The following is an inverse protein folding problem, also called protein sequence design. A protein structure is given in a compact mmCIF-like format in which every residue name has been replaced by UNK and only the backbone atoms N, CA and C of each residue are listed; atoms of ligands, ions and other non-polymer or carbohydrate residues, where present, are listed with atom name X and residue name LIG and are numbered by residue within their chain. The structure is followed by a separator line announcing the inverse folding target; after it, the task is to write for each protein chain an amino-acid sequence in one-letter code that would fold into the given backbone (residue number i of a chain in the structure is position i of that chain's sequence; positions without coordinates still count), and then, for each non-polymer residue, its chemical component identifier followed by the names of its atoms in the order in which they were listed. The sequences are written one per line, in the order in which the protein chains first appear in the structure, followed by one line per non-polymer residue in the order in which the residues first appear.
data_IF_141488362117
#
_entry.id   IF_141488362117
#
_cell.length_a   1.000
_cell.length_b   1.000
_cell.length_c   1.000
_cell.angle_alpha   90.00
_cell.angle_beta   90.00
_cell.angle_gamma   90.00
#
_symmetry.space_group_name_H-M   'P 1'
#
loop_
_entity.id
_entity.type
_entity.pdbx_description
1 polymer ?
#
# COMPACT_ATOMS: atom_id res chain seq x y z
N UNK A 1 -9.73 7.01 -16.99
CA UNK A 1 -8.62 6.39 -16.71
C UNK A 1 -8.41 5.14 -15.22
N UNK A 2 -7.98 4.41 -15.45
CA UNK A 2 -8.12 3.27 -14.78
C UNK A 2 -7.13 3.40 -13.21
N UNK A 3 -7.72 2.82 -12.11
CA UNK A 3 -6.60 3.11 -10.95
C UNK A 3 -5.69 1.69 -10.93
N UNK A 4 -4.12 1.78 -10.90
CA UNK A 4 -3.48 1.15 -10.70
C UNK A 4 -3.29 0.87 -9.28
N UNK A 5 -3.54 -0.87 -8.73
CA UNK A 5 -3.49 -1.25 -7.24
C UNK A 5 -2.04 -1.94 -7.41
N UNK A 6 -1.10 -2.25 -8.06
CA UNK A 6 0.41 -2.68 -7.42
C UNK A 6 1.23 -1.63 -7.82
N UNK A 7 2.31 -1.66 -7.20
CA UNK A 7 3.85 -0.82 -7.04
C UNK A 7 4.86 -1.51 -6.92
N UNK A 8 5.62 -0.55 -7.01
CA UNK A 8 7.01 -1.73 -7.08
C UNK A 8 7.51 -2.07 -6.24
N UNK A 9 7.18 -1.54 -5.39
CA UNK A 9 8.01 -1.83 -3.69
C UNK A 9 6.80 -2.97 -2.95
N UNK A 10 5.76 -3.41 -3.63
CA UNK A 10 5.10 -4.24 -3.07
C UNK A 10 3.67 -3.85 -2.06
N UNK A 11 3.70 -2.47 -1.72
CA UNK A 11 2.46 -2.64 -1.08
C UNK A 11 1.04 -2.66 -2.13
N UNK A 12 0.32 -2.74 -1.57
CA UNK A 12 -1.35 -2.64 -1.94
C UNK A 12 -1.90 -1.32 -1.98
N UNK A 13 -1.78 -0.63 -3.43
CA UNK A 13 -2.87 0.53 -3.62
C UNK A 13 -3.88 1.13 -2.80
N UNK A 14 -4.50 -0.10 -2.75
CA UNK A 14 -5.97 0.05 -2.71
C UNK A 14 -6.12 0.15 -1.32
N UNK A 15 -5.52 0.03 -0.55
CA UNK A 15 -5.40 0.01 0.98
C UNK A 15 -5.10 1.49 1.31
N UNK A 16 -4.82 1.78 0.80
CA UNK A 16 -3.91 3.30 1.04
C UNK A 16 -4.91 4.62 1.33
N UNK A 17 -5.38 4.93 2.53
CA UNK A 17 -6.19 6.17 2.73
C UNK A 17 -6.52 7.09 1.79
N UNK A 18 -5.54 7.61 0.62
CA UNK A 18 -5.40 8.46 -0.39
C UNK A 18 -6.32 8.07 -1.40
N UNK A 19 -5.89 7.04 -1.59
CA UNK A 19 -6.75 6.01 -2.99
C UNK A 19 -8.14 5.33 -2.20
N UNK A 20 -8.47 5.25 -1.43
CA UNK A 20 -9.54 5.14 -1.00
C UNK A 20 -10.84 6.52 -0.90
N UNK A 21 -9.91 7.39 -0.55
CA UNK A 21 -10.58 8.96 -0.29
C UNK A 21 -11.14 9.08 -1.90
N UNK A 22 -9.84 9.26 -2.77
CA UNK A 22 -10.01 9.45 -4.00
C UNK A 22 -11.26 8.52 -4.77
N UNK A 23 -11.23 7.45 -4.69
CA UNK A 23 -12.11 6.29 -4.87
C UNK A 23 -14.02 6.60 -4.36
N UNK A 24 -13.99 7.13 -2.78
CA UNK A 24 -15.18 8.23 -2.46
C UNK A 24 -15.58 8.80 -2.28
N UNK A 25 -14.54 9.54 -3.17
CA UNK A 25 -15.03 11.23 -3.66
C UNK A 25 -14.80 11.76 -2.16
N UNK A 26 -14.20 11.63 -1.19
CA UNK A 26 -13.98 11.96 0.24
C UNK A 26 -12.76 13.02 0.03
N UNK A 27 -12.03 13.68 -0.99
CA UNK A 27 -10.57 13.94 -0.77
C UNK A 27 -10.37 15.35 -0.53
N UNK A 28 -11.77 16.41 -0.54
CA UNK A 28 -11.31 17.51 0.02
C UNK A 28 -11.50 17.35 1.49
N UNK A 29 -12.64 16.44 2.23
CA UNK A 29 -12.14 16.37 3.40
C UNK A 29 -10.70 15.54 3.81
N UNK A 30 -10.66 14.63 3.46
CA UNK A 30 -8.84 14.29 3.91
C UNK A 30 -7.84 15.42 3.60
N UNK A 31 -8.24 16.07 2.42
CA UNK A 31 -7.44 17.43 2.19
C UNK A 31 -7.16 18.35 3.06
N UNK A 32 -8.07 18.89 3.84
CA UNK A 32 -8.60 19.24 5.59
C UNK A 32 -8.02 19.39 6.22
N UNK A 33 -8.47 17.64 6.57
CA UNK A 33 -8.11 17.09 7.40
C UNK A 33 -6.28 17.06 7.98
N UNK A 34 -5.67 16.92 6.58
CA UNK A 34 -4.06 16.42 6.64
C UNK A 34 -3.90 18.31 6.22
N UNK A 35 -4.02 19.17 6.25
CA UNK A 35 -3.62 20.52 5.94
C UNK A 35 -3.22 21.10 4.75
N UNK A 36 -3.71 20.30 3.18
CA UNK A 36 -3.16 19.92 2.41
C UNK A 36 -3.83 20.45 1.14
N UNK A 37 -3.18 20.77 -0.05
CA UNK A 37 -4.11 21.45 -1.32
C UNK A 37 -4.82 19.42 -1.82
N UNK A 38 -5.93 19.96 -2.19
CA UNK A 38 -6.73 18.61 -3.11
C UNK A 38 -5.88 17.94 -4.07
N UNK A 39 -4.87 18.85 -4.82
CA UNK A 39 -4.04 18.66 -6.00
C UNK A 39 -3.12 17.66 -5.64
N UNK A 40 -3.01 17.93 -4.40
CA UNK A 40 -1.15 17.27 -3.83
C UNK A 40 -1.75 15.65 -3.62
N UNK A 41 -2.96 15.29 -3.46
CA UNK A 41 -3.58 14.33 -2.76
C UNK A 41 -4.34 13.53 -4.00
N UNK A 42 -4.54 14.04 -5.14
CA UNK A 42 -4.94 13.56 -6.61
C UNK A 42 -4.10 12.05 -6.19
N UNK A 43 -5.19 10.74 -7.19
CA UNK A 43 -4.03 9.50 -7.08
C UNK A 43 -4.94 8.38 -7.63
N UNK A 44 -4.32 8.05 -8.62
CA UNK A 44 -4.45 6.57 -9.59
C UNK A 44 -3.61 5.39 -9.34
N UNK A 45 -2.97 5.56 -8.57
CA UNK A 45 -1.85 4.25 -7.80
C UNK A 45 -0.29 4.28 -8.57
N UNK A 46 0.94 4.52 -7.62
CA UNK A 46 1.84 4.94 -8.21
C UNK A 46 2.60 4.52 -9.46
N UNK A 47 2.45 3.46 -10.07
CA UNK A 47 2.58 3.13 -11.20
C UNK A 47 1.57 4.04 -12.63
N UNK A 48 1.22 5.08 -11.83
CA UNK A 48 0.18 5.77 -13.47
C UNK A 48 0.82 7.24 -13.35
N UNK A 49 -0.24 7.87 -14.57
CA UNK A 49 0.33 9.33 -14.30
C UNK A 49 -0.13 10.49 -13.59
N UNK A 50 -0.79 10.04 -12.95
CA UNK A 50 -1.87 10.74 -11.49
C UNK A 50 -1.24 10.08 -10.28
N UNK A 51 -0.68 11.00 -9.51
CA UNK A 51 0.23 10.40 -7.84
C UNK A 51 0.37 11.51 -7.37
N UNK A 52 -0.50 10.67 -5.84
CA UNK A 52 -0.09 11.90 -4.58
C UNK A 52 1.68 12.26 -4.38
N UNK A 53 1.42 13.63 -3.52
CA UNK A 53 2.99 14.07 -3.41
C UNK A 53 3.96 12.90 -2.66
N UNK A 54 2.77 11.94 -1.72
CA UNK A 54 3.91 10.98 -0.81
C UNK A 54 4.43 10.10 -2.08
N UNK A 55 3.77 9.42 -3.18
CA UNK A 55 3.89 8.67 -3.93
C UNK A 55 5.04 9.63 -5.04
N UNK A 56 5.14 11.12 -5.30
CA UNK A 56 6.09 11.36 -6.06
C UNK A 56 6.92 11.94 -5.57
N UNK A 57 7.41 11.63 -4.33
CA UNK A 57 8.71 12.05 -4.08
C UNK A 57 9.59 10.58 -3.29
N UNK A 58 8.41 9.82 -3.43
CA UNK A 58 9.31 8.42 -3.35
C UNK A 58 10.37 8.08 -3.97
N UNK A 59 11.51 7.49 -2.95
CA UNK A 59 12.68 7.15 -3.79
C UNK A 59 12.81 5.83 -4.11
N UNK A 60 12.36 5.42 -3.79
CA UNK A 60 11.78 3.40 -3.98
C UNK A 60 11.36 3.30 -5.15
N UNK A 61 9.94 4.19 -5.70
CA UNK A 61 9.52 4.49 -6.98
C UNK A 61 10.70 5.25 -8.23
N UNK A 62 11.10 6.22 -7.90
CA UNK A 62 11.66 6.79 -8.86
C UNK A 62 13.15 5.88 -8.92
N UNK A 63 13.64 4.97 -7.88
CA UNK A 63 15.28 3.53 -8.13
C UNK A 63 14.23 3.12 -9.54
N UNK A 64 13.18 2.16 -8.86
CA UNK A 64 12.93 1.36 -10.24
C UNK A 64 12.19 1.87 -11.91
N UNK A 65 12.03 3.36 -11.28
CA UNK A 65 12.16 3.65 -12.75
C UNK A 65 12.87 3.83 -13.44
N UNK A 66 14.58 4.23 -13.05
CA UNK A 66 15.41 4.64 -13.56
C UNK A 66 16.25 3.06 -14.25
N UNK A 67 15.90 2.04 -12.91
CA UNK A 67 16.52 0.89 -12.90
C UNK A 67 15.62 -0.05 -14.26
N UNK A 68 14.87 0.74 -14.98
CA UNK A 68 13.52 0.21 -15.70
C UNK A 68 13.28 -1.66 -14.65
N UNK A 69 12.61 -1.49 -14.17
CA UNK A 69 11.98 -2.68 -13.23
C UNK A 69 10.53 -2.82 -12.82
N UNK A 70 10.20 -3.55 -12.87
CA UNK A 70 8.29 -3.46 -12.73
C UNK A 70 8.09 -3.65 -11.47
N UNK A 71 8.97 -4.42 -10.64
CA UNK A 71 9.15 -4.82 -9.18
C UNK A 71 10.35 -4.76 -8.76
N UNK A 72 10.46 -4.48 -7.41
CA UNK A 72 11.70 -4.17 -7.03
C UNK A 72 12.54 -6.05 -6.72
N UNK A 73 11.27 -6.99 -6.43
CA UNK A 73 12.28 -8.48 -6.33
C UNK A 73 12.55 -8.50 -7.86
N UNK A 74 12.56 -8.13 -8.84
CA UNK A 74 13.08 -8.32 -10.57
C UNK A 74 14.66 -7.32 -10.43
N UNK A 75 15.08 -6.37 -9.82
CA UNK A 75 16.21 -5.90 -9.48
C UNK A 75 17.27 -6.92 -9.08
N UNK A 76 18.57 -7.24 -9.56
CA UNK A 76 19.36 -7.86 -9.48
C UNK A 76 20.01 -7.92 -7.86
N UNK A 77 19.93 -6.80 -7.32
CA UNK A 77 20.16 -6.09 -6.07
C UNK A 77 19.30 -6.30 -4.90
N UNK A 78 17.79 -7.10 -5.46
CA UNK A 78 17.12 -7.62 -4.61
C UNK A 78 17.04 -8.80 -3.37
N UNK A 79 17.02 -8.47 -2.19
CA UNK A 79 16.36 -7.74 -1.21
C UNK A 79 17.96 -6.75 -0.86
N UNK A 80 18.03 -5.27 -1.75
CA UNK A 80 18.86 -4.28 -1.51
C UNK A 80 18.60 -3.27 -0.22
N UNK A 81 19.52 -2.87 0.15
CA UNK A 81 19.46 -2.29 1.96
C UNK A 81 18.43 -1.28 1.57
N UNK A 82 18.03 -0.83 1.17
CA UNK A 82 16.83 0.83 0.25
C UNK A 82 15.51 -0.27 0.26
N UNK A 83 14.95 -1.48 0.04
CA UNK A 83 13.70 -1.77 0.14
C UNK A 83 13.85 -2.40 1.76
N UNK A 84 15.26 -3.28 2.30
CA UNK A 84 14.94 -3.12 3.68
C UNK A 84 14.64 -2.20 4.53
N UNK A 85 15.44 -1.46 4.30
CA UNK A 85 15.31 -0.15 5.11
C UNK A 85 13.91 0.01 5.17
N UNK A 86 13.26 0.70 4.21
CA UNK A 86 11.62 0.88 3.83
C UNK A 86 10.65 -0.25 4.78
N UNK A 87 11.07 -1.36 4.57
CA UNK A 87 10.39 -2.35 5.26
C UNK A 87 10.65 -2.34 6.95
N UNK A 88 11.54 -1.76 7.44
CA UNK A 88 11.88 -1.86 8.86
C UNK A 88 11.69 -0.39 9.36
N UNK A 89 11.19 0.79 8.45
CA UNK A 89 10.83 1.92 9.50
C UNK A 89 9.56 1.98 10.31
N UNK A 90 9.25 3.19 10.42
CA UNK A 90 8.72 3.48 11.91
C UNK A 90 7.12 3.33 11.16
N UNK A 91 6.89 2.98 9.78
CA UNK A 91 5.09 3.24 9.40
C UNK A 91 4.99 1.88 9.21
N UNK A 92 3.78 1.21 9.90
CA UNK A 92 3.47 -0.17 10.19
C UNK A 92 2.99 -0.74 8.80
N UNK A 93 2.34 -0.31 7.62
CA UNK A 93 2.15 -0.84 6.52
C UNK A 93 3.39 -1.21 5.72
N UNK A 94 4.56 -0.38 6.10
CA UNK A 94 5.71 -0.64 5.23
C UNK A 94 6.45 -2.33 5.97
N UNK A 95 5.93 -2.61 7.07
CA UNK A 95 6.53 -3.87 7.69
C UNK A 95 6.37 -5.50 6.75
N UNK A 96 5.02 -5.04 5.89
CA UNK A 96 4.61 -6.16 4.90
C UNK A 96 5.39 -6.25 3.75
N UNK A 97 6.32 -5.25 3.02
CA UNK A 97 6.94 -5.12 1.42
C UNK A 97 7.68 -6.09 1.41
N UNK A 98 8.59 -7.02 1.94
CA UNK A 98 9.25 -8.05 1.51
C UNK A 98 8.72 -8.92 1.17
N UNK A 99 8.29 -9.68 2.59
CA UNK A 99 7.00 -10.38 2.01
C UNK A 99 5.98 -10.40 1.00
N UNK A 100 5.89 -9.49 0.50
CA UNK A 100 4.71 -9.37 -0.37
C UNK A 100 5.26 -9.03 -1.72
N UNK A 101 6.44 -8.91 -1.71
CA UNK A 101 7.07 -9.13 -2.66
C UNK A 101 7.46 -10.54 -3.16
N UNK A 102 8.13 -10.76 -2.56
CA UNK A 102 8.24 -12.47 -2.31
C UNK A 102 7.13 -13.36 -3.00
N UNK A 103 5.78 -12.89 -2.23
CA UNK A 103 4.83 -13.61 -2.46
C UNK A 103 4.14 -13.18 -3.55
N UNK A 104 4.42 -12.01 -4.40
CA UNK A 104 3.99 -11.87 -5.53
C UNK A 104 5.15 -12.40 -6.70
N UNK A 105 6.27 -12.30 -6.60
CA UNK A 105 7.09 -13.21 -7.13
C UNK A 105 6.42 -14.22 -7.55
N UNK A 106 6.13 -15.43 -6.55
CA UNK A 106 5.80 -16.62 -6.28
C UNK A 106 4.65 -17.09 -6.86
N UNK A 107 3.40 -16.00 -6.60
CA UNK A 107 2.11 -16.50 -7.48
C UNK A 107 1.34 -15.78 -8.15
N UNK A 108 2.50 -14.70 -9.08
CA UNK A 108 2.21 -13.77 -10.24
C UNK A 108 1.46 -12.56 -9.60
N UNK A 109 1.11 -11.18 -10.72
CA UNK A 109 0.05 -10.52 -10.39
C UNK A 109 -1.27 -10.75 -9.93
N UNK A 110 -1.86 -11.61 -10.85
CA UNK A 110 -3.50 -11.38 -11.10
C UNK A 110 -3.87 -12.15 -9.71
N UNK A 111 -3.53 -13.56 -9.26
CA UNK A 111 -3.52 -14.12 -8.04
C UNK A 111 -2.95 -12.65 -6.90
N UNK A 112 -1.77 -12.25 -6.71
CA UNK A 112 -1.42 -11.04 -5.53
C UNK A 112 -2.12 -10.12 -5.16
N UNK A 113 -3.07 -9.63 -6.78
CA UNK A 113 -4.11 -8.37 -6.22
C UNK A 113 -5.38 -9.05 -5.69
N UNK A 114 -5.95 -10.65 -6.25
CA UNK A 114 -6.65 -11.26 -5.70
C UNK A 114 -6.87 -11.41 -4.57
N UNK A 115 -5.16 -11.78 -3.96
CA UNK A 115 -5.62 -11.83 -2.36
C UNK A 115 -5.13 -10.49 -1.77
N UNK A 116 -4.64 -9.46 -1.97
CA UNK A 116 -4.52 -8.44 -1.68
C UNK A 116 -5.97 -7.76 -1.29
N UNK A 117 -6.68 -7.92 -2.55
CA UNK A 117 -8.28 -7.37 -1.62
C UNK A 117 -9.03 -8.25 -1.05
N UNK A 118 -8.61 -9.42 -1.05
CA UNK A 118 -9.53 -10.38 -0.03
C UNK A 118 -8.92 -9.91 1.44
N UNK A 119 -7.70 -9.90 1.60
CA UNK A 119 -7.04 -9.04 2.88
C UNK A 119 -7.49 -7.82 3.11
N UNK A 120 -7.42 -6.81 2.65
CA UNK A 120 -8.25 -5.68 3.08
C UNK A 120 -9.74 -5.42 3.40
N UNK A 121 -10.70 -6.24 3.15
CA UNK A 121 -11.78 -6.64 3.47
C UNK A 121 -12.45 -7.02 4.89
N UNK A 122 -13.20 -6.35 5.45
CA UNK A 122 -13.56 -6.93 6.69
C UNK A 122 -14.33 -8.02 6.60
N UNK A 123 -13.68 -9.21 7.79
CA UNK A 123 -14.17 -11.04 7.55
C UNK A 123 -15.60 -11.09 7.79
N UNK A 124 -16.64 -9.71 8.28
CA UNK A 124 -17.92 -10.15 8.56
C UNK A 124 -18.83 -9.70 7.57
N UNK A 125 -18.16 -8.29 7.06
CA UNK A 125 -19.24 -7.61 5.69
C UNK A 125 -18.68 -7.80 4.33
N UNK A 126 -17.11 -8.03 3.95
CA UNK A 126 -16.68 -7.61 3.01
C UNK A 126 -16.50 -5.89 2.63
N UNK A 127 -16.60 -5.16 3.82
CA UNK A 127 -16.60 -3.95 2.76
C UNK A 127 -14.55 -3.71 3.44
N UNK A 128 -14.26 -3.00 2.42
CA UNK A 128 -12.95 -2.82 2.05
C UNK A 128 -12.53 -1.53 3.27
N UNK A 129 -11.24 -1.52 3.76
CA UNK A 129 -10.85 -0.76 4.86
C UNK A 129 -9.36 -0.55 4.54
N UNK A 130 -8.46 0.92 4.57
CA UNK A 130 -7.54 1.07 4.43
C UNK A 130 -6.65 0.89 5.67
N UNK A 131 -5.74 0.91 5.44
CA UNK A 131 -4.29 0.69 6.28
C UNK A 131 -4.51 0.12 7.70
N UNK A 132 -5.19 1.38 8.02
CA UNK A 132 -4.97 1.91 9.84
C UNK A 132 -6.53 1.82 10.78
N UNK A 133 -7.51 2.20 9.82
CA UNK A 133 -8.92 1.70 10.07
C UNK A 133 -8.72 0.22 11.12
N UNK A 134 -9.28 0.54 12.70
CA UNK A 134 -9.46 -0.60 13.69
C UNK A 134 -10.30 -0.79 13.14
N UNK A 135 -11.75 -0.28 12.95
CA UNK A 135 -13.03 -1.19 12.85
C UNK A 135 -13.69 -1.12 11.42
N UNK A 136 -14.68 -1.94 10.79
CA UNK A 136 -15.25 -1.83 9.82
C UNK A 136 -16.11 -0.46 10.01
N UNK A 137 -15.92 0.35 9.02
CA UNK A 137 -17.38 1.59 8.82
C UNK A 137 -18.16 0.91 8.43
N UNK A 138 -18.51 -0.10 8.34
CA UNK A 138 -19.98 -0.64 7.96
C UNK A 138 -20.47 -1.24 9.01
N UNK A 139 -20.18 -2.49 9.53
CA UNK A 139 -20.80 -3.37 10.24
C UNK A 139 -19.96 -3.16 11.86
N UNK A 140 -19.17 -1.83 12.20
CA UNK A 140 -18.63 -1.77 13.25
C UNK A 140 -17.64 -3.08 13.64
N UNK A 141 -17.30 -4.46 13.27
CA UNK A 141 -16.55 -5.38 13.63
C UNK A 141 -15.07 -4.49 13.68
N UNK A 142 -13.78 -4.88 14.48
CA UNK A 142 -12.64 -4.82 14.33
C UNK A 142 -11.86 -5.60 13.17
N UNK A 143 -11.26 -5.10 12.70
CA UNK A 143 -10.62 -5.42 11.17
C UNK A 143 -9.18 -5.50 11.53
N UNK A 144 -8.57 -6.16 11.09
CA UNK A 144 -6.83 -7.17 10.76
C UNK A 144 -6.22 -5.44 9.93
N UNK A 145 -5.91 -4.78 11.16
CA UNK A 145 -5.08 -3.33 9.89
C UNK A 145 -3.61 -3.71 10.22
N UNK A 146 -2.81 -2.88 9.75
CA UNK A 146 -1.25 -2.93 9.37
C UNK A 146 -1.06 -2.56 10.77
N UNK A 147 -1.43 -2.21 11.68
CA UNK A 147 -0.34 -2.35 13.08
C UNK A 147 -0.93 -3.59 13.71
N UNK A 148 -1.71 -4.25 13.24
CA UNK A 148 -1.93 -5.40 13.90
C UNK A 148 -0.82 -6.64 13.43
N UNK A 149 -0.94 -6.45 11.63
CA UNK A 149 -0.15 -7.28 11.10
C UNK A 149 1.71 -6.61 11.14
N UNK A 150 2.10 -5.34 11.88
CA UNK A 150 3.17 -5.56 11.96
C UNK A 150 3.97 -6.15 13.24
N UNK A 151 2.95 -5.85 14.16
CA UNK A 151 3.31 -6.82 15.25
C UNK A 151 3.14 -8.41 15.39
N UNK A 152 2.67 -8.98 14.38
CA UNK A 152 2.82 -10.50 14.18
C UNK A 152 3.87 -10.71 13.36
N UNK A 153 4.34 -9.71 12.76
CA UNK A 153 5.76 -9.72 12.27
C UNK A 153 7.02 -9.77 12.91
N UNK A 154 6.60 -9.27 13.98
CA UNK A 154 7.85 -8.71 15.02
C UNK A 154 7.40 -9.74 16.05
N UNK A 155 6.73 -10.25 16.57
CA UNK A 155 6.60 -11.45 17.63
C UNK A 155 6.75 -12.97 16.56
N UNK A 156 7.09 -12.90 15.30
CA UNK A 156 7.91 -13.99 14.49
C UNK A 156 9.28 -14.05 14.59
N UNK A 157 9.96 -12.77 15.20
CA UNK A 157 11.28 -12.72 15.10
C UNK A 157 12.22 -12.56 16.76
N UNK A 158 11.05 -13.23 17.40
CA UNK A 158 11.49 -13.42 18.89
C UNK A 158 11.84 -14.83 19.06
#
# INVERSE_FOLDING_TARGET
MENRYDTYCGLYCDACMIMAANKNKTLESLAQKWNRPVAQLECSGCKSGRVSVFCRQCVIKNCAQTKAVEFCFECPEYPCPQIVAFNNDEDPHHSVVLKSLDNLKSIGLAQWLSDQDRRWRCSGCGTRFSWYEKTCTQCGQSVYNAEEEEKDFCQKKA
#
